data_IF_619766505371
#
_entry.id   IF_619766505371
#
_cell.length_a   1.000
_cell.length_b   1.000
_cell.length_c   1.000
_cell.angle_alpha   90.00
_cell.angle_beta   90.00
_cell.angle_gamma   90.00
#
_symmetry.space_group_name_H-M   'P 1'
#
loop_
_entity.id
_entity.type
_entity.pdbx_description
1 polymer ?
#
# COMPACT_ATOMS: atom_id res chain seq x y z
N UNK A 1 1.95 -1.76 3.61
CA UNK A 1 0.77 -3.07 3.16
C UNK A 1 0.98 -4.00 3.98
N UNK A 2 2.25 -3.97 4.50
CA UNK A 2 2.28 -5.49 5.39
C UNK A 2 1.43 -4.73 7.07
N UNK A 3 1.97 -3.94 7.07
CA UNK A 3 1.20 -3.66 8.71
C UNK A 3 -0.18 -4.25 9.01
N UNK A 4 -1.16 -3.56 7.77
CA UNK A 4 -2.28 -3.83 7.60
C UNK A 4 -2.92 -5.22 7.56
N UNK A 5 -2.02 -6.06 6.61
CA UNK A 5 -2.08 -7.87 6.69
C UNK A 5 -2.00 -8.21 8.23
N UNK A 6 -1.03 -7.76 8.85
CA UNK A 6 -0.72 -8.42 9.83
C UNK A 6 -1.25 -8.21 11.41
N UNK A 7 -2.25 -7.25 11.50
CA UNK A 7 -3.38 -6.60 12.12
C UNK A 7 -4.59 -7.33 11.99
N UNK A 8 -4.84 -7.17 10.52
CA UNK A 8 -6.28 -8.34 9.77
C UNK A 8 -6.23 -9.34 10.42
N UNK A 9 -4.79 -10.18 10.25
CA UNK A 9 -4.62 -11.75 10.57
C UNK A 9 -5.20 -11.74 12.02
N UNK A 10 -4.14 -11.03 13.10
CA UNK A 10 -4.76 -11.18 14.08
C UNK A 10 -6.22 -10.64 14.65
N UNK A 11 -6.52 -9.88 14.23
CA UNK A 11 -8.50 -9.29 14.57
C UNK A 11 -9.03 -10.88 13.84
N UNK A 12 -8.51 -11.30 12.67
CA UNK A 12 -9.65 -12.39 12.10
C UNK A 12 -9.19 -13.91 12.50
N UNK A 13 -8.20 -14.14 13.55
CA UNK A 13 -7.90 -15.00 14.10
C UNK A 13 -8.87 -15.44 15.36
N UNK A 14 -8.70 -14.03 15.97
CA UNK A 14 -9.25 -13.36 17.22
C UNK A 14 -10.79 -13.96 16.88
N UNK A 15 -11.49 -13.74 16.08
CA UNK A 15 -12.51 -13.62 15.62
C UNK A 15 -13.33 -15.07 15.67
N UNK A 16 -12.53 -16.03 14.60
CA UNK A 16 -12.80 -16.83 14.46
C UNK A 16 -12.75 -17.71 15.58
N UNK A 17 -11.82 -17.33 16.67
CA UNK A 17 -11.82 -17.66 17.86
C UNK A 17 -13.26 -17.20 18.64
N UNK A 18 -13.57 -16.71 19.05
CA UNK A 18 -14.73 -15.99 19.03
C UNK A 18 -16.52 -17.10 18.83
N UNK A 19 -16.16 -16.84 17.46
CA UNK A 19 -17.10 -17.74 17.08
C UNK A 19 -17.21 -19.55 17.46
N UNK A 20 -16.19 -19.88 17.47
CA UNK A 20 -15.66 -21.40 18.02
C UNK A 20 -15.85 -21.39 19.52
N UNK A 21 -15.50 -20.56 19.95
CA UNK A 21 -15.70 -20.45 21.73
C UNK A 21 -17.34 -20.24 21.97
N UNK A 22 -18.06 -19.22 21.08
CA UNK A 22 -19.41 -19.16 21.47
C UNK A 22 -20.20 -20.41 20.80
N UNK A 23 -20.07 -21.21 19.84
CA UNK A 23 -20.43 -22.58 19.17
C UNK A 23 -20.10 -23.30 20.03
N UNK A 24 -19.18 -23.88 21.02
CA UNK A 24 -18.90 -24.77 21.35
C UNK A 24 -19.77 -24.21 22.75
N UNK A 25 -19.64 -22.67 23.19
CA UNK A 25 -20.84 -22.63 24.64
C UNK A 25 -22.15 -22.99 23.79
N UNK A 26 -22.98 -22.63 23.33
CA UNK A 26 -24.01 -23.38 22.60
C UNK A 26 -23.69 -24.30 22.62
N UNK A 27 -23.10 -25.47 21.95
CA UNK A 27 -23.27 -26.85 22.07
C UNK A 27 -23.27 -27.27 23.32
N UNK A 28 -22.92 -27.05 24.45
CA UNK A 28 -22.03 -27.19 25.88
C UNK A 28 -23.97 -26.76 26.58
N UNK A 29 -24.70 -25.53 26.40
CA UNK A 29 -25.85 -25.50 27.33
C UNK A 29 -27.01 -26.35 26.36
N UNK A 30 -26.87 -26.54 24.67
CA UNK A 30 -27.63 -27.84 24.48
C UNK A 30 -28.27 -29.11 25.10
N UNK A 31 -26.41 -29.45 25.57
CA UNK A 31 -26.35 -30.83 26.18
C UNK A 31 -26.98 -30.54 27.89
N UNK A 32 -26.99 -29.33 28.35
CA UNK A 32 -27.62 -29.26 30.01
C UNK A 32 -28.70 -28.29 29.85
N UNK A 33 -29.74 -28.40 30.41
CA UNK A 33 -30.67 -27.27 30.64
C UNK A 33 -30.51 -25.84 30.81
N UNK A 34 -29.73 -26.23 32.48
CA UNK A 34 -29.80 -25.60 33.23
C UNK A 34 -28.96 -24.31 33.23
N UNK A 35 -28.16 -24.44 32.09
CA UNK A 35 -26.88 -23.50 31.67
C UNK A 35 -27.21 -22.43 30.18
N UNK A 36 -28.31 -23.07 29.62
CA UNK A 36 -28.58 -22.57 28.49
C UNK A 36 -28.94 -20.97 28.42
N UNK A 37 -29.39 -20.12 29.18
CA UNK A 37 -29.77 -18.73 28.92
C UNK A 37 -28.25 -18.18 28.97
N UNK A 38 -27.48 -18.82 29.72
CA UNK A 38 -26.40 -18.02 30.46
C UNK A 38 -25.30 -18.20 29.34
N UNK A 39 -25.44 -19.25 29.09
CA UNK A 39 -23.96 -19.41 27.51
C UNK A 39 -24.70 -18.65 26.34
N UNK A 40 -25.87 -18.47 26.26
CA UNK A 40 -26.35 -17.36 24.83
C UNK A 40 -26.22 -15.83 25.41
N UNK A 41 -25.96 -15.73 26.49
CA UNK A 41 -26.10 -14.38 26.97
C UNK A 41 -24.51 -14.01 26.53
N UNK A 42 -23.44 -15.20 27.08
CA UNK A 42 -22.02 -14.52 26.99
C UNK A 42 -22.08 -14.70 25.71
N UNK A 43 -22.42 -16.00 24.62
CA UNK A 43 -21.53 -15.81 23.12
C UNK A 43 -22.39 -14.52 22.61
N UNK A 44 -23.36 -13.80 22.46
CA UNK A 44 -24.02 -13.02 22.51
C UNK A 44 -22.97 -11.34 22.56
N UNK A 45 -22.98 -11.71 23.75
CA UNK A 45 -21.85 -10.37 24.38
C UNK A 45 -20.56 -10.82 23.70
N UNK A 46 -19.71 -11.75 23.87
CA UNK A 46 -18.36 -11.98 22.46
C UNK A 46 -18.69 -11.55 21.58
N UNK A 47 -19.55 -11.79 20.74
CA UNK A 47 -19.98 -11.30 19.40
C UNK A 47 -20.40 -9.53 19.02
N UNK A 48 -21.24 -8.83 20.16
CA UNK A 48 -21.20 -7.25 20.53
C UNK A 48 -19.79 -6.98 20.11
N UNK A 49 -19.01 -7.53 21.18
CA UNK A 49 -17.45 -6.69 21.60
C UNK A 49 -16.68 -7.18 20.29
N UNK A 50 -16.91 -8.13 19.35
CA UNK A 50 -16.09 -7.97 18.26
C UNK A 50 -16.55 -7.20 17.65
N UNK A 51 -17.72 -7.06 17.27
CA UNK A 51 -18.43 -6.16 16.09
C UNK A 51 -17.85 -4.87 16.50
N UNK A 52 -18.13 -4.33 17.74
CA UNK A 52 -17.51 -2.83 18.33
C UNK A 52 -15.94 -2.49 18.29
N UNK A 53 -15.53 -3.64 18.24
CA UNK A 53 -13.80 -3.62 18.19
C UNK A 53 -13.87 -3.66 16.58
N UNK A 54 -14.56 -3.91 15.56
CA UNK A 54 -14.31 -3.83 14.34
C UNK A 54 -14.17 -2.71 13.80
N UNK A 55 -15.55 -1.84 14.63
CA UNK A 55 -16.32 -0.68 14.58
C UNK A 55 -15.11 0.48 14.88
N UNK A 56 -14.21 0.17 15.79
CA UNK A 56 -13.14 0.68 16.01
C UNK A 56 -12.06 0.89 15.19
N UNK A 57 -11.74 -0.32 15.04
CA UNK A 57 -10.34 0.00 13.84
C UNK A 57 -10.77 0.48 12.72
N UNK A 58 -11.63 0.02 12.20
CA UNK A 58 -12.17 0.62 10.64
C UNK A 58 -12.56 1.82 10.89
N UNK A 59 -13.02 2.38 12.11
CA UNK A 59 -13.31 4.04 11.78
C UNK A 59 -11.67 5.02 12.01
N UNK A 60 -10.96 4.03 13.05
CA UNK A 60 -9.37 4.34 13.07
C UNK A 60 -8.73 4.36 11.58
N UNK A 61 -8.88 3.41 10.71
CA UNK A 61 -7.94 3.49 9.03
C UNK A 61 -8.95 4.68 8.40
N UNK A 62 -10.27 4.87 8.73
CA UNK A 62 -11.10 5.90 7.45
C UNK A 62 -10.46 7.11 7.86
N UNK A 63 -10.42 7.38 9.44
CA UNK A 63 -10.14 8.81 9.79
C UNK A 63 -8.66 9.17 9.70
N UNK A 64 -7.71 8.01 9.40
CA UNK A 64 -6.76 8.06 9.01
C UNK A 64 -6.15 8.67 7.67
N UNK A 65 -7.08 8.48 6.76
CA UNK A 65 -7.14 8.27 5.09
C UNK A 65 -7.90 9.64 4.87
N UNK A 66 -8.27 10.71 6.48
CA UNK A 66 -8.61 11.98 5.84
C UNK A 66 -10.16 11.93 5.48
N UNK A 67 -11.14 10.67 5.95
CA UNK A 67 -12.61 10.42 5.65
C UNK A 67 -12.93 11.03 7.24
N UNK A 68 -14.19 11.94 6.99
CA UNK A 68 -15.06 12.34 8.04
C UNK A 68 -16.06 10.88 8.94
N UNK A 69 -16.67 11.13 9.66
CA UNK A 69 -17.67 10.50 10.41
C UNK A 69 -18.69 10.55 9.49
N UNK A 70 -19.35 10.09 8.70
CA UNK A 70 -20.50 10.58 8.03
C UNK A 70 -20.35 10.25 6.55
N UNK A 71 -19.16 10.34 5.90
CA UNK A 71 -18.85 9.93 4.51
C UNK A 71 -19.25 8.48 4.21
N UNK A 72 -18.64 7.73 5.14
CA UNK A 72 -18.51 6.56 4.74
C UNK A 72 -19.39 6.22 5.92
N UNK A 73 -20.57 5.12 5.73
CA UNK A 73 -21.62 4.31 6.25
C UNK A 73 -21.44 3.40 7.02
N UNK A 74 -19.93 3.26 8.25
CA UNK A 74 -19.02 2.56 8.38
C UNK A 74 -19.84 1.10 9.31
N UNK A 75 -21.16 2.27 10.32
CA UNK A 75 -21.66 1.16 11.41
C UNK A 75 -22.83 0.45 10.48
N UNK A 76 -23.42 0.33 9.70
CA UNK A 76 -24.01 -0.38 8.86
C UNK A 76 -23.06 -1.80 8.19
N UNK A 77 -21.76 -1.17 7.63
CA UNK A 77 -21.15 -1.68 6.61
C UNK A 77 -20.50 -3.04 7.58
N UNK A 78 -20.07 -2.64 8.77
CA UNK A 78 -18.91 -3.33 9.77
C UNK A 78 -20.16 -4.23 10.02
N UNK A 79 -21.77 -4.37 10.40
CA UNK A 79 -23.11 -5.19 11.20
C UNK A 79 -23.40 -5.87 9.96
N UNK A 80 -23.20 -5.76 8.49
CA UNK A 80 -23.68 -6.43 7.32
C UNK A 80 -22.84 -7.23 7.19
N UNK A 81 -21.08 -6.85 6.73
CA UNK A 81 -20.16 -7.60 6.53
C UNK A 81 -19.05 -7.60 7.55
N UNK A 82 -19.11 -7.20 8.60
CA UNK A 82 -18.22 -7.99 9.65
C UNK A 82 -16.57 -7.87 9.17
N UNK A 83 -15.70 -8.49 9.39
CA UNK A 83 -14.36 -8.79 8.49
C UNK A 83 -14.23 -8.25 7.54
N UNK A 84 -15.24 -8.35 6.33
CA UNK A 84 -15.13 -7.55 4.93
C UNK A 84 -14.85 -6.51 5.22
N UNK A 85 -15.67 -5.70 5.89
CA UNK A 85 -15.60 -4.67 6.27
C UNK A 85 -14.31 -3.67 6.37
N UNK A 86 -13.39 -4.54 7.16
CA UNK A 86 -11.76 -4.08 6.85
C UNK A 86 -11.17 -4.31 5.74
N UNK A 87 -11.44 -5.27 4.52
CA UNK A 87 -11.02 -5.26 3.60
C UNK A 87 -11.54 -4.14 2.54
N UNK A 88 -13.27 -3.74 2.61
CA UNK A 88 -13.31 -2.58 2.35
C UNK A 88 -12.49 -1.13 2.58
N UNK A 89 -12.68 -1.12 4.22
CA UNK A 89 -12.04 0.19 4.48
C UNK A 89 -10.20 0.72 4.09
N UNK A 90 -9.39 -0.63 4.24
CA UNK A 90 -8.24 -1.03 3.34
C UNK A 90 -7.96 -0.56 1.84
N UNK A 91 -9.15 -0.84 1.28
CA UNK A 91 -8.88 -1.09 -0.36
C UNK A 91 -9.17 0.80 -0.48
N UNK A 92 -9.68 1.48 0.46
CA UNK A 92 -10.47 2.89 0.33
C UNK A 92 -9.16 3.85 -0.17
N UNK A 93 -9.12 4.88 -1.42
CA UNK A 93 -8.33 5.82 -1.40
C UNK A 93 -8.05 6.74 -0.48
N UNK A 94 -6.95 6.72 -0.03
CA UNK A 94 -6.25 7.92 0.75
C UNK A 94 -6.05 9.21 0.41
N UNK A 95 -7.49 9.98 0.92
CA UNK A 95 -7.54 11.59 1.03
C UNK A 95 -6.89 12.41 1.33
N UNK A 96 -5.49 12.08 2.36
CA UNK A 96 -4.69 12.61 2.36
C UNK A 96 -3.47 12.65 1.79
N UNK A 97 -3.41 11.52 1.04
CA UNK A 97 -2.35 11.59 0.01
C UNK A 97 -2.92 12.58 -0.77
N UNK A 98 -1.63 13.77 -0.49
CA UNK A 98 -1.38 14.65 -1.79
C UNK A 98 -0.47 13.88 -2.49
N UNK A 99 -0.98 13.70 -3.92
CA UNK A 99 -0.79 13.70 -5.38
C UNK A 99 -0.42 15.22 -5.61
N UNK A 100 0.90 15.51 -5.60
CA UNK A 100 1.35 16.62 -5.73
C UNK A 100 0.58 17.43 -6.55
N UNK A 101 -0.36 18.04 -6.36
CA UNK A 101 -0.77 19.48 -7.32
C UNK A 101 0.03 19.50 -8.40
N UNK A 102 0.24 19.62 -9.52
CA UNK A 102 1.14 19.68 -10.64
C UNK A 102 0.15 21.10 -10.86
N UNK A 103 0.48 22.06 -10.35
CA UNK A 103 0.25 23.65 -10.82
C UNK A 103 0.54 23.37 -12.58
N UNK A 104 -0.15 23.03 -13.57
CA UNK A 104 -0.06 22.74 -14.83
C UNK A 104 1.10 23.64 -15.43
N UNK A 105 1.78 24.83 -15.27
CA UNK A 105 2.63 25.50 -15.71
C UNK A 105 4.11 25.69 -15.02
N UNK A 106 4.60 24.90 -13.91
CA UNK A 106 5.47 25.20 -13.76
C UNK A 106 6.52 24.00 -13.98
N UNK A 107 7.26 24.70 -14.96
CA UNK A 107 8.19 24.40 -15.64
C UNK A 107 9.64 25.05 -15.61
N UNK A 108 10.64 24.25 -16.08
CA UNK A 108 12.00 25.33 -15.65
C UNK A 108 12.69 24.91 -17.08
N UNK A 109 13.66 25.59 -17.92
CA UNK A 109 14.44 25.78 -18.62
C UNK A 109 15.90 25.36 -18.30
N UNK A 110 16.30 24.37 -18.70
CA UNK A 110 17.68 24.08 -18.16
C UNK A 110 18.49 24.67 -19.21
N UNK A 111 19.83 25.50 -18.76
CA UNK A 111 20.90 25.55 -20.05
C UNK A 111 21.61 24.97 -20.99
N UNK A 112 20.72 24.07 -21.25
CA UNK A 112 21.31 22.79 -22.17
C UNK A 112 19.88 22.83 -23.60
N UNK A 113 18.66 23.92 -22.97
CA UNK A 113 17.76 23.82 -23.53
C UNK A 113 17.19 23.14 -23.75
N UNK A 114 16.84 22.07 -22.01
CA UNK A 114 15.89 21.16 -22.25
C UNK A 114 14.92 22.12 -21.18
N UNK A 115 13.56 21.06 -21.40
CA UNK A 115 12.65 21.89 -20.89
C UNK A 115 12.02 20.86 -19.80
N UNK A 116 11.99 20.82 -17.96
CA UNK A 116 11.65 20.06 -17.20
C UNK A 116 10.99 20.24 -16.43
N UNK A 117 10.38 19.28 -15.84
CA UNK A 117 9.37 19.50 -14.73
C UNK A 117 9.52 20.09 -13.06
N UNK A 118 9.14 20.90 -12.58
CA UNK A 118 9.12 21.82 -11.16
C UNK A 118 9.90 20.70 -10.32
N UNK A 119 9.20 19.60 -10.61
CA UNK A 119 8.98 18.47 -9.36
C UNK A 119 10.73 18.04 -9.74
N UNK A 120 11.04 18.14 -10.62
CA UNK A 120 12.99 17.31 -10.87
C UNK A 120 13.68 18.83 -10.43
N UNK A 121 14.21 18.65 -10.01
CA UNK A 121 15.86 19.80 -9.87
C UNK A 121 16.43 19.38 -10.64
N UNK A 122 16.59 17.51 -11.16
CA UNK A 122 17.58 17.64 -12.45
C UNK A 122 17.15 17.50 -13.90
N UNK A 123 17.51 17.77 -14.66
CA UNK A 123 17.55 18.01 -16.27
C UNK A 123 17.60 16.49 -16.90
N UNK A 124 16.36 16.14 -17.41
CA UNK A 124 16.61 15.02 -17.97
C UNK A 124 17.27 14.75 -19.30
N UNK A 125 17.54 15.58 -20.05
CA UNK A 125 18.69 15.94 -21.20
C UNK A 125 20.04 15.71 -20.49
N UNK A 126 20.38 16.33 -19.35
CA UNK A 126 22.15 16.54 -19.24
C UNK A 126 22.25 16.16 -18.33
N UNK A 127 21.40 15.73 -17.15
CA UNK A 127 21.68 15.79 -15.75
C UNK A 127 22.10 16.93 -15.14
N UNK A 128 22.07 18.03 -15.54
CA UNK A 128 22.51 19.37 -14.70
C UNK A 128 21.22 19.66 -13.83
N UNK A 129 21.16 20.57 -12.18
CA UNK A 129 20.37 20.49 -11.32
C UNK A 129 19.97 21.82 -12.00
N UNK A 130 18.78 22.50 -11.30
CA UNK A 130 18.28 23.47 -11.80
C UNK A 130 19.45 24.86 -11.21
N UNK A 131 19.73 24.65 -10.40
CA UNK A 131 20.94 25.48 -10.11
C UNK A 131 22.39 25.66 -11.02
N UNK A 132 21.85 24.85 -12.27
CA UNK A 132 23.01 25.20 -12.95
C UNK A 132 24.58 24.45 -12.86
N UNK A 133 24.45 23.38 -11.41
CA UNK A 133 25.52 22.52 -11.03
C UNK A 133 25.25 21.35 -11.85
N UNK A 134 26.65 20.61 -11.57
CA UNK A 134 26.49 18.45 -12.44
C UNK A 134 26.32 17.96 -11.22
N UNK A 135 25.16 17.35 -11.28
CA UNK A 135 25.18 16.07 -10.03
C UNK A 135 26.21 15.33 -10.08
N UNK A 136 26.90 14.59 -9.16
CA UNK A 136 27.68 13.66 -9.24
C UNK A 136 26.69 12.59 -9.13
N UNK A 137 25.69 12.53 -9.11
CA UNK A 137 24.44 11.60 -9.03
C UNK A 137 23.96 10.80 -10.52
N UNK A 138 24.88 11.27 -11.23
CA UNK A 138 23.78 10.96 -12.62
C UNK A 138 24.56 9.52 -12.84
N UNK A 139 25.46 8.66 -12.03
CA UNK A 139 25.44 7.40 -12.00
C UNK A 139 25.32 6.83 -10.27
N UNK A 140 23.93 6.43 -10.66
CA UNK A 140 23.27 4.52 -10.01
C UNK A 140 22.16 4.50 -10.16
N UNK A 141 21.79 3.63 -11.23
CA UNK A 141 20.80 2.43 -10.89
C UNK A 141 21.19 1.59 -9.46
N UNK A 142 20.01 1.48 -8.82
CA UNK A 142 19.72 0.68 -7.89
C UNK A 142 20.08 -1.05 -7.76
N UNK A 143 21.00 -1.41 -7.21
CA UNK A 143 21.25 -2.90 -7.53
C UNK A 143 20.04 -4.23 -7.79
N UNK A 144 20.08 -4.59 -8.42
CA UNK A 144 18.64 -6.05 -9.18
C UNK A 144 19.88 -6.50 -10.23
N UNK A 145 20.89 -7.06 -10.08
CA UNK A 145 21.91 -8.21 -11.34
C UNK A 145 21.18 -9.31 -11.08
N UNK A 146 20.41 -9.37 -12.52
CA UNK A 146 20.14 -11.11 -13.29
C UNK A 146 20.16 -10.12 -14.94
N UNK A 147 20.70 -9.83 -15.04
CA UNK A 147 20.08 -9.83 -16.59
C UNK A 147 21.63 -9.72 -17.71
N UNK A 148 21.77 -10.51 -18.48
CA UNK A 148 22.36 -11.09 -19.36
C UNK A 148 23.26 -9.31 -20.43
N UNK A 149 24.76 -9.43 -20.11
CA UNK A 149 25.27 -8.49 -20.95
C UNK A 149 25.49 -9.02 -22.54
N UNK A 150 25.96 -7.78 -22.97
CA UNK A 150 26.31 -8.64 -24.34
C UNK A 150 27.83 -7.24 -24.65
N UNK A 151 28.85 -8.28 -25.57
CA UNK A 151 29.99 -7.38 -25.69
C UNK A 151 29.96 -7.30 -27.16
N UNK A 152 30.59 -6.00 -27.41
CA UNK A 152 30.92 -4.78 -28.37
C UNK A 152 31.81 -5.81 -29.30
N UNK A 153 31.58 -6.31 -30.34
CA UNK A 153 32.18 -6.70 -31.25
C UNK A 153 33.56 -5.99 -31.97
N UNK A 154 33.59 -4.80 -32.19
CA UNK A 154 34.25 -3.54 -32.59
C UNK A 154 35.11 -3.19 -31.17
N UNK A 155 34.89 -3.11 -30.36
CA UNK A 155 35.54 -2.49 -29.17
C UNK A 155 35.89 -3.31 -27.89
N UNK A 156 35.25 -4.43 -27.63
CA UNK A 156 35.08 -5.28 -26.77
C UNK A 156 34.40 -5.06 -25.40
N UNK A 157 33.88 -3.59 -25.42
CA UNK A 157 33.24 -2.92 -24.58
C UNK A 157 32.24 -3.81 -23.89
N UNK A 158 31.06 -3.79 -22.50
CA UNK A 158 30.64 -4.85 -22.20
C UNK A 158 28.98 -3.71 -22.40
N UNK A 159 28.15 -4.48 -23.03
CA UNK A 159 26.91 -3.85 -22.83
C UNK A 159 25.57 -4.23 -22.26
N UNK A 160 24.79 -3.47 -21.36
CA UNK A 160 23.64 -3.89 -20.99
C UNK A 160 22.65 -4.67 -22.45
N UNK A 161 21.56 -5.69 -22.30
CA UNK A 161 21.17 -6.48 -23.30
C UNK A 161 20.29 -5.23 -23.82
N UNK A 162 19.38 -4.29 -22.95
CA UNK A 162 18.52 -3.58 -23.23
C UNK A 162 19.00 -2.24 -24.44
N UNK A 163 20.23 -1.83 -24.61
CA UNK A 163 20.86 -1.75 -25.35
C UNK A 163 21.20 -2.00 -26.48
N UNK A 164 21.03 -1.09 -28.07
CA UNK A 164 21.52 -2.02 -29.29
C UNK A 164 22.78 -1.35 -29.42
N UNK A 165 23.16 -0.06 -28.88
CA UNK A 165 24.02 0.90 -29.59
C UNK A 165 25.06 0.72 -28.72
N UNK A 166 26.58 0.06 -28.82
CA UNK A 166 27.53 0.17 -28.14
C UNK A 166 28.05 2.24 -27.52
N UNK A 167 27.98 1.64 -26.60
CA UNK A 167 28.23 3.19 -25.62
C UNK A 167 29.78 3.66 -26.01
N UNK A 168 30.59 2.63 -25.90
CA UNK A 168 32.03 2.81 -25.55
C UNK A 168 32.18 3.39 -27.49
N UNK A 169 31.78 3.17 -28.58
CA UNK A 169 32.10 2.76 -29.43
C UNK A 169 31.26 3.57 -31.16
N UNK A 170 29.61 3.20 -30.32
CA UNK A 170 28.41 3.54 -31.15
C UNK A 170 28.03 2.38 -32.03
N UNK A 171 28.78 1.24 -32.16
CA UNK A 171 28.55 0.32 -32.81
C UNK A 171 27.15 -0.37 -32.46
N UNK A 172 25.87 -0.71 -33.87
CA UNK A 172 24.67 -1.43 -33.40
C UNK A 172 24.77 -2.70 -34.04
N UNK A 173 23.87 -3.72 -32.47
CA UNK A 173 24.33 -5.00 -33.02
C UNK A 173 22.83 -5.79 -33.58
#
# INVERSE_FOLDING_TARGET
MTYYLDSFIKLFIGWVCCLVLGAVSLFAALAEDDFFILAILFGVALVVIAYIMFYILCRDIIERKGYNSGEIPLLPIVIVVGPLAMVYTAGLPDKNTQIPKVKPDDTWVCTCGGRNSSQTNICKKCGRTSDGKMTKQALQPEPFSLFKTWNCPKCGEDNSKSIRVCKGCGYEK
#
